data_IF_402624465159
#
_entry.id   IF_402624465159
#
_cell.length_a   1.000
_cell.length_b   1.000
_cell.length_c   1.000
_cell.angle_alpha   90.00
_cell.angle_beta   90.00
_cell.angle_gamma   90.00
#
_symmetry.space_group_name_H-M   'P 1'
#
loop_
_entity.id
_entity.type
_entity.pdbx_description
1 polymer ?
#
# COMPACT_ATOMS: atom_id res chain seq x y z
N UNK A 1 -5.89 6.82 12.54
CA UNK A 1 -5.67 7.18 11.27
C UNK A 1 -6.42 6.98 10.15
N UNK A 2 -7.03 5.84 10.52
CA UNK A 2 -8.72 5.81 9.35
C UNK A 2 -9.50 7.11 9.64
N UNK A 3 -10.15 7.21 10.84
CA UNK A 3 -10.54 8.33 10.98
C UNK A 3 -10.37 9.89 10.85
N UNK A 4 -8.91 10.04 10.45
CA UNK A 4 -7.87 11.18 10.39
C UNK A 4 -8.32 11.49 8.78
N UNK A 5 -8.48 10.30 8.19
CA UNK A 5 -8.45 10.22 6.46
C UNK A 5 -10.15 10.55 5.90
N UNK A 6 -10.90 10.42 6.73
CA UNK A 6 -12.32 10.55 6.82
C UNK A 6 -12.56 12.35 6.77
N UNK A 7 -11.60 12.67 7.12
CA UNK A 7 -11.76 14.32 7.56
C UNK A 7 -11.37 15.10 6.45
N UNK A 8 -10.35 14.47 5.99
CA UNK A 8 -9.80 15.20 4.08
C UNK A 8 -10.56 13.92 2.59
N UNK A 9 -11.93 13.32 2.93
CA UNK A 9 -12.42 12.78 2.14
C UNK A 9 -13.94 13.66 1.57
N UNK A 10 -13.29 15.19 1.06
CA UNK A 10 -14.22 15.82 0.37
C UNK A 10 -14.70 15.36 -1.26
N UNK A 11 -15.96 15.71 -1.44
CA UNK A 11 -16.13 14.86 -2.19
C UNK A 11 -15.83 14.41 -3.30
N UNK A 12 -15.44 15.25 -4.08
CA UNK A 12 -14.44 15.40 -5.58
C UNK A 12 -13.17 15.27 -5.28
N UNK A 13 -12.24 14.12 -4.71
CA UNK A 13 -11.08 14.13 -5.03
C UNK A 13 -11.03 13.00 -5.52
N UNK A 14 -10.39 12.83 -7.34
CA UNK A 14 -10.10 11.71 -7.95
C UNK A 14 -9.62 10.06 -7.31
N UNK A 15 -8.39 11.08 -6.32
CA UNK A 15 -8.07 9.89 -5.64
C UNK A 15 -8.62 8.66 -4.96
N UNK A 16 -10.04 9.21 -4.31
CA UNK A 16 -10.79 8.72 -3.43
C UNK A 16 -11.69 7.09 -4.05
N UNK A 17 -11.63 7.65 -5.31
CA UNK A 17 -12.20 6.24 -5.82
C UNK A 17 -11.56 4.95 -5.92
N UNK A 18 -10.44 5.55 -6.01
CA UNK A 18 -9.36 4.27 -5.86
C UNK A 18 -8.67 4.33 -4.28
N UNK A 19 -9.12 4.53 -3.48
CA UNK A 19 -8.99 4.50 -2.27
C UNK A 19 -10.30 3.66 -1.23
N UNK A 20 -9.54 3.00 -0.54
CA UNK A 20 -10.65 1.72 0.14
C UNK A 20 -10.85 2.41 1.87
N UNK A 21 -11.23 3.48 2.10
CA UNK A 21 -12.11 4.11 3.04
C UNK A 21 -12.55 3.54 4.26
N UNK A 22 -12.32 3.44 5.35
CA UNK A 22 -13.41 2.56 6.20
C UNK A 22 -14.61 3.49 5.95
N UNK A 23 -15.96 2.25 6.06
CA UNK A 23 -17.33 2.86 5.79
C UNK A 23 -17.76 2.96 7.28
N UNK A 24 -17.66 2.01 8.53
CA UNK A 24 -17.98 2.13 9.87
C UNK A 24 -16.21 1.90 10.63
N UNK A 25 -16.58 2.14 12.04
CA UNK A 25 -15.18 1.83 12.79
C UNK A 25 -16.44 1.96 13.80
N UNK A 26 -16.48 0.64 14.76
CA UNK A 26 -17.36 0.13 15.81
C UNK A 26 -16.79 -0.62 16.78
N UNK A 27 -17.03 -1.18 17.84
CA UNK A 27 -16.99 -2.27 19.17
C UNK A 27 -18.09 -3.31 18.93
N UNK A 28 -17.57 -4.15 19.06
CA UNK A 28 -18.42 -5.82 19.19
C UNK A 28 -18.05 -5.94 20.95
N UNK A 29 -19.12 -6.76 21.83
CA UNK A 29 -18.58 -7.11 22.24
C UNK A 29 -18.80 -8.86 22.48
N UNK A 30 -17.59 -9.48 23.10
CA UNK A 30 -17.59 -10.73 22.35
C UNK A 30 -17.02 -11.82 24.01
N UNK A 31 -17.04 -12.79 24.06
CA UNK A 31 -16.69 -13.60 25.10
C UNK A 31 -15.35 -13.36 25.60
N UNK A 32 -14.05 -12.32 24.82
CA UNK A 32 -12.95 -12.36 25.18
C UNK A 32 -12.95 -10.86 25.70
N UNK A 33 -13.59 -10.11 25.70
CA UNK A 33 -14.00 -8.68 25.66
C UNK A 33 -14.30 -7.90 24.39
N UNK A 34 -14.63 -6.52 24.23
CA UNK A 34 -14.14 -5.87 23.28
C UNK A 34 -13.47 -5.67 21.88
N UNK A 35 -14.11 -5.77 21.35
CA UNK A 35 -12.78 -5.90 20.05
C UNK A 35 -13.29 -4.88 18.88
N UNK A 36 -12.54 -3.99 18.57
CA UNK A 36 -13.08 -3.35 17.26
C UNK A 36 -12.88 -4.09 15.99
N UNK A 37 -14.03 -3.31 15.55
CA UNK A 37 -14.35 -4.07 14.14
C UNK A 37 -14.30 -2.50 12.99
N UNK A 38 -13.97 -2.92 11.90
CA UNK A 38 -13.80 -2.06 10.75
C UNK A 38 -14.17 -2.66 9.30
N UNK A 39 -15.58 -1.95 9.09
CA UNK A 39 -16.17 -2.26 8.11
C UNK A 39 -16.05 -1.69 7.03
N UNK A 40 -15.67 -2.60 5.59
CA UNK A 40 -15.14 -1.78 4.61
C UNK A 40 -16.32 -2.13 3.50
N UNK A 41 -16.37 -1.09 2.07
CA UNK A 41 -17.24 -2.10 1.23
C UNK A 41 -16.50 -3.22 0.41
N UNK A 42 -17.15 -4.12 0.16
CA UNK A 42 -16.89 -5.86 -0.68
C UNK A 42 -15.84 -4.90 -1.82
N UNK A 43 -14.80 -5.65 -1.93
CA UNK A 43 -14.02 -5.57 -3.13
C UNK A 43 -13.43 -6.88 -3.95
N UNK A 44 -12.78 -6.37 -4.87
CA UNK A 44 -12.70 -8.00 -5.57
C UNK A 44 -11.49 -8.23 -5.10
N UNK A 45 -10.91 -9.42 -6.13
CA UNK A 45 -9.33 -10.21 -5.71
C UNK A 45 -8.28 -9.06 -5.76
N UNK A 46 -7.21 -9.98 -4.76
CA UNK A 46 -6.17 -9.02 -4.78
C UNK A 46 -5.02 -9.22 -6.82
N UNK A 47 -4.60 -8.37 -6.68
CA UNK A 47 -3.80 -8.44 -7.94
C UNK A 47 -2.81 -9.63 -8.32
N UNK A 48 -2.33 -10.21 -7.33
CA UNK A 48 -1.73 -11.20 -7.30
C UNK A 48 -2.52 -12.11 -8.25
N UNK A 49 -4.30 -12.70 -7.58
CA UNK A 49 -5.02 -13.58 -7.86
C UNK A 49 -5.27 -13.63 -8.97
N UNK A 50 -5.14 -12.24 -9.94
CA UNK A 50 -5.91 -11.54 -11.10
C UNK A 50 -4.51 -11.92 -11.53
N UNK A 51 -2.89 -11.82 -11.87
CA UNK A 51 -2.10 -12.47 -12.60
C UNK A 51 -2.12 -13.99 -12.46
N UNK A 52 -2.24 -15.12 -11.35
CA UNK A 52 -2.45 -16.14 -11.50
C UNK A 52 -3.24 -16.59 -12.57
N UNK A 53 -4.04 -16.21 -13.28
CA UNK A 53 -5.15 -16.27 -14.57
C UNK A 53 -4.30 -16.03 -15.71
N UNK A 54 -3.68 -15.56 -15.84
CA UNK A 54 -2.51 -15.01 -16.55
C UNK A 54 -1.30 -16.29 -16.87
N UNK A 55 -1.12 -16.70 -18.24
CA UNK A 55 0.25 -17.27 -18.27
C UNK A 55 1.52 -16.47 -17.87
N UNK A 56 2.54 -17.34 -17.11
CA UNK A 56 3.93 -16.77 -16.43
C UNK A 56 3.45 -15.99 -15.23
N UNK A 57 1.70 -15.53 -15.10
CA UNK A 57 1.67 -14.39 -13.70
C UNK A 57 1.81 -13.32 -14.49
N UNK A 58 2.03 -12.90 -15.54
CA UNK A 58 2.34 -12.06 -17.08
C UNK A 58 0.93 -10.88 -17.13
N UNK A 59 0.82 -9.72 -16.58
CA UNK A 59 -0.50 -8.72 -17.00
C UNK A 59 -0.31 -8.35 -18.23
N UNK A 60 -1.08 -7.95 -19.10
CA UNK A 60 -1.06 -7.45 -20.18
C UNK A 60 -0.73 -6.00 -19.68
N UNK A 61 -0.19 -4.61 -20.48
CA UNK A 61 0.48 -3.64 -20.39
C UNK A 61 -0.66 -2.12 -20.18
N UNK A 62 -2.12 -2.90 -21.08
CA UNK A 62 -2.49 -1.75 -20.40
C UNK A 62 -3.89 -2.00 -19.00
N UNK A 63 -3.46 -3.47 -18.79
CA UNK A 63 -4.34 -3.58 -17.05
C UNK A 63 -3.24 -3.35 -16.01
N UNK A 64 -2.08 -3.06 -16.63
CA UNK A 64 -0.31 -2.59 -15.46
C UNK A 64 -0.97 -0.95 -15.42
N UNK A 65 -1.14 -0.61 -16.95
CA UNK A 65 -1.27 0.97 -16.64
C UNK A 65 -2.33 1.22 -16.02
N UNK A 66 -3.37 0.45 -16.28
CA UNK A 66 -4.51 1.08 -15.41
C UNK A 66 -4.56 0.94 -14.02
N UNK A 67 -4.08 0.24 -13.86
CA UNK A 67 -3.59 -0.10 -12.41
C UNK A 67 -2.89 0.88 -11.90
N UNK A 68 -1.67 1.06 -12.40
CA UNK A 68 -0.41 2.01 -11.86
C UNK A 68 -1.15 3.63 -11.87
N UNK A 69 -1.77 3.77 -12.80
CA UNK A 69 -2.58 4.85 -13.23
C UNK A 69 -3.23 5.04 -11.52
N UNK A 70 -4.30 4.26 -11.54
CA UNK A 70 -5.11 4.45 -10.34
C UNK A 70 -4.67 4.53 -9.00
N UNK A 71 -3.22 3.99 -8.69
CA UNK A 71 -2.09 4.09 -7.58
C UNK A 71 -2.07 4.97 -7.56
N UNK A 72 -1.32 6.34 -8.42
CA UNK A 72 -0.86 7.52 -8.38
C UNK A 72 -1.80 8.73 -8.09
N UNK A 73 -3.09 8.21 -8.43
CA UNK A 73 -4.17 9.15 -8.07
C UNK A 73 -4.52 9.30 -6.46
N UNK A 74 -4.67 7.79 -6.01
CA UNK A 74 -4.87 7.45 -4.82
C UNK A 74 -3.43 7.97 -3.90
N UNK A 75 -2.16 7.70 -3.78
CA UNK A 75 -0.69 8.08 -3.62
C UNK A 75 -1.04 9.76 -3.47
N UNK A 76 -1.15 10.51 -4.72
CA UNK A 76 -1.49 11.65 -4.79
C UNK A 76 -2.27 12.11 -3.44
N UNK A 77 -3.17 11.61 -3.39
CA UNK A 77 -4.45 12.56 -2.45
C UNK A 77 -4.13 12.37 -0.66
N UNK A 78 -3.28 10.99 -1.01
CA UNK A 78 -2.71 10.80 0.54
C UNK A 78 -1.14 11.94 0.93
N UNK A 79 -0.85 12.09 -0.47
CA UNK A 79 0.80 13.10 -0.11
C UNK A 79 0.32 14.23 0.21
N UNK A 80 -1.00 14.96 -0.90
CA UNK A 80 -0.82 16.23 -1.16
C UNK A 80 -2.20 16.71 -0.26
N UNK A 81 -3.24 16.15 0.46
CA UNK A 81 -4.28 16.48 0.92
C UNK A 81 -4.17 15.85 2.50
N UNK A 82 -3.47 14.37 2.79
CA UNK A 82 -3.78 13.96 4.09
C UNK A 82 -2.41 14.06 4.53
N UNK A 83 -1.44 14.81 4.22
CA UNK A 83 0.02 14.84 4.53
C UNK A 83 0.74 13.34 5.15
N UNK A 84 0.19 12.58 4.70
CA UNK A 84 0.54 10.91 5.08
C UNK A 84 1.32 10.18 3.63
N UNK A 85 2.57 8.85 3.87
CA UNK A 85 3.05 8.58 3.36
C UNK A 85 2.54 6.67 3.90
N UNK A 86 1.96 6.22 2.43
CA UNK A 86 1.40 4.63 2.57
C UNK A 86 2.47 3.30 2.85
N UNK A 87 3.40 3.79 2.80
CA UNK A 87 4.75 2.71 3.05
C UNK A 87 4.16 1.10 2.89
N UNK A 88 3.01 0.91 2.64
CA UNK A 88 2.98 -0.62 2.30
C UNK A 88 1.87 -0.71 0.82
N UNK A 89 2.47 -0.53 -0.03
CA UNK A 89 1.63 -1.00 -0.77
C UNK A 89 1.60 -2.77 -1.41
N UNK A 90 0.67 -3.08 -0.78
CA UNK A 90 0.27 -4.76 -0.89
C UNK A 90 -0.30 -5.54 -2.09
N UNK A 91 -0.21 -4.80 -3.28
CA UNK A 91 -0.22 -5.53 -4.41
C UNK A 91 -1.93 -5.69 -5.13
N UNK A 92 -2.74 -4.40 -4.35
CA UNK A 92 -4.20 -4.55 -4.42
C UNK A 92 -4.49 -3.66 -5.53
N UNK A 93 -5.50 -3.82 -6.46
CA UNK A 93 -5.62 -2.61 -7.20
C UNK A 93 -6.60 -1.61 -6.89
N UNK A 94 -6.56 -1.36 -5.42
CA UNK A 94 -7.13 -0.05 -4.98
C UNK A 94 -5.93 -0.01 -3.76
N UNK A 95 -6.06 1.40 -3.31
CA UNK A 95 -5.15 1.44 -2.42
C UNK A 95 -6.07 1.17 -0.88
N UNK A 96 -4.93 -0.04 0.18
CA UNK A 96 -5.66 -0.30 0.96
C UNK A 96 -4.89 -1.00 2.30
N UNK A 97 -5.06 -1.11 3.48
CA UNK A 97 -3.96 -1.21 4.83
C UNK A 97 -3.83 0.01 5.40
N UNK A 98 -4.48 0.81 6.22
CA UNK A 98 -3.64 2.12 6.57
C UNK A 98 -3.29 2.08 7.89
N UNK A 99 -2.88 0.59 8.28
CA UNK A 99 -2.20 0.29 9.08
C UNK A 99 -1.02 0.60 9.92
N UNK A 100 -0.08 0.64 8.39
CA UNK A 100 1.44 1.32 8.65
C UNK A 100 1.19 2.65 8.25
N UNK A 101 0.50 3.76 7.49
CA UNK A 101 0.75 5.13 7.36
C UNK A 101 1.48 6.04 8.65
N UNK A 102 2.54 6.68 7.82
CA UNK A 102 3.02 7.46 8.54
C UNK A 102 2.89 9.33 7.71
N UNK A 103 2.91 9.98 9.52
CA UNK A 103 2.63 11.17 8.92
C UNK A 103 4.04 11.75 8.58
N UNK A 104 4.17 12.66 7.13
CA UNK A 104 5.50 13.02 6.65
C UNK A 104 5.42 14.70 7.26
N UNK A 105 4.40 15.51 7.14
CA UNK A 105 4.16 17.06 7.20
C UNK A 105 4.72 17.14 8.74
N UNK A 106 5.90 18.01 8.86
CA UNK A 106 6.73 18.51 10.06
C UNK A 106 7.49 17.49 10.34
N UNK A 107 7.35 16.10 9.93
CA UNK A 107 8.15 15.14 10.89
C UNK A 107 9.11 14.63 9.80
N UNK A 108 10.81 14.41 10.83
CA UNK A 108 11.82 13.26 10.04
C UNK A 108 11.67 11.48 10.30
N UNK A 109 11.03 11.59 9.37
CA UNK A 109 11.08 9.67 9.86
C UNK A 109 12.42 8.70 9.07
N UNK A 110 12.34 8.00 9.96
CA UNK A 110 14.04 7.50 9.60
C UNK A 110 13.62 5.74 10.37
N UNK A 111 12.56 5.23 10.57
CA UNK A 111 12.37 4.21 11.14
C UNK A 111 12.27 2.95 10.37
N UNK A 112 12.53 1.87 10.65
CA UNK A 112 13.13 0.90 9.81
C UNK A 112 11.64 0.00 9.39
N UNK A 113 11.10 0.96 8.65
CA UNK A 113 9.43 0.24 8.09
C UNK A 113 8.75 0.50 6.76
N UNK A 114 8.43 -0.57 6.30
CA UNK A 114 8.41 -1.52 4.85
C UNK A 114 8.20 -2.98 4.48
N UNK A 115 7.67 -3.25 3.87
CA UNK A 115 7.65 -4.64 3.60
C UNK A 115 8.99 -4.68 2.58
N UNK A 116 9.72 -5.88 2.48
CA UNK A 116 11.13 -6.13 2.47
C UNK A 116 10.81 -5.74 0.73
N UNK A 117 10.03 -6.41 0.14
CA UNK A 117 9.88 -6.82 -1.54
C UNK A 117 9.98 -5.49 -1.96
N UNK A 118 9.20 -4.03 -1.39
CA UNK A 118 9.16 -3.05 -2.06
C UNK A 118 9.59 -1.60 -1.18
N UNK A 119 10.89 -2.42 -0.59
CA UNK A 119 11.62 -1.38 0.51
C UNK A 119 12.32 -0.22 -0.02
N UNK A 120 12.05 1.40 -0.27
CA UNK A 120 13.11 1.55 -1.00
C UNK A 120 14.30 1.99 -0.58
N UNK A 121 15.40 2.34 -1.08
CA UNK A 121 16.69 2.62 -0.94
C UNK A 121 17.28 3.35 0.14
N UNK A 122 16.52 4.79 0.16
CA UNK A 122 16.58 5.35 1.57
C UNK A 122 16.31 4.90 3.15
N UNK A 123 15.38 3.75 3.01
CA UNK A 123 14.79 3.23 4.42
C UNK A 123 16.03 2.05 4.51
N UNK A 124 16.35 1.31 3.50
CA UNK A 124 17.32 0.50 3.53
C UNK A 124 19.09 1.02 3.99
N UNK A 125 19.03 2.08 3.84
CA UNK A 125 19.98 3.00 3.76
C UNK A 125 20.27 3.88 5.72
N UNK A 126 18.98 3.53 6.21
CA UNK A 126 18.48 4.53 7.37
C UNK A 126 18.76 5.78 7.23
N UNK A 127 18.17 6.41 5.84
CA UNK A 127 18.27 7.98 5.65
C UNK A 127 16.61 8.34 5.93
N UNK A 128 16.81 9.70 6.19
CA UNK A 128 15.12 10.49 6.10
C UNK A 128 14.51 10.13 5.07
N UNK A 129 13.53 9.76 5.29
CA UNK A 129 12.82 9.45 4.07
C UNK A 129 10.67 10.07 4.13
N UNK A 130 10.26 10.48 2.97
CA UNK A 130 9.17 10.51 3.37
C UNK A 130 8.44 10.34 1.92
N UNK A 131 7.50 11.01 1.13
CA UNK A 131 6.25 10.50 0.20
C UNK A 131 7.35 9.76 -1.00
N UNK A 132 8.66 10.05 -1.29
CA UNK A 132 9.49 9.34 -2.20
C UNK A 132 9.27 7.60 -2.29
N UNK A 133 9.07 7.49 -0.68
CA UNK A 133 8.40 6.06 -0.70
C UNK A 133 7.86 5.02 -1.31
N UNK A 134 6.82 5.32 -1.11
CA UNK A 134 5.58 4.95 -1.83
C UNK A 134 5.71 5.42 -3.33
N UNK A 135 5.95 5.99 -4.12
CA UNK A 135 6.74 5.77 -6.05
C UNK A 135 7.29 5.09 -6.07
N UNK A 136 8.46 4.80 -5.17
CA UNK A 136 9.36 3.46 -5.33
C UNK A 136 8.86 2.03 -5.17
N UNK A 137 7.52 2.04 -4.45
CA UNK A 137 7.23 1.22 -4.13
C UNK A 137 5.87 0.87 -5.56
N UNK A 138 5.12 1.99 -6.05
CA UNK A 138 5.19 1.53 -7.37
C UNK A 138 5.59 1.27 -8.41
N UNK A 139 6.88 1.67 -8.83
CA UNK A 139 7.95 1.69 -9.63
C UNK A 139 8.20 0.22 -9.43
N UNK A 140 8.23 -0.62 -8.44
CA UNK A 140 8.88 -2.03 -7.94
C UNK A 140 7.32 -3.09 -8.48
N UNK A 141 6.08 -2.31 -7.89
CA UNK A 141 5.30 -3.32 -8.50
C UNK A 141 4.45 -3.37 -9.80
N UNK A 142 5.34 -2.34 -11.12
CA UNK A 142 5.31 -2.34 -11.93
C UNK A 142 5.52 -2.70 -12.66
N UNK A 143 7.07 -3.36 -12.56
CA UNK A 143 8.15 -4.40 -12.82
C UNK A 143 7.00 -5.82 -12.73
N UNK A 144 7.02 -5.85 -10.93
CA UNK A 144 6.23 -7.29 -10.80
C UNK A 144 4.98 -7.85 -11.96
N UNK A 145 4.13 -6.70 -12.10
CA UNK A 145 3.12 -7.10 -12.81
C UNK A 145 3.81 -7.45 -14.39
N UNK A 146 4.50 -6.73 -14.48
CA UNK A 146 5.33 -7.04 -16.13
C UNK A 146 5.63 -8.49 -16.42
N UNK A 147 6.87 -8.64 -15.70
CA UNK A 147 7.37 -9.68 -15.08
C UNK A 147 6.85 -11.13 -15.21
N UNK A 148 6.16 -10.84 -14.02
CA UNK A 148 5.28 -12.46 -13.09
C UNK A 148 5.87 -12.51 -12.18
N UNK A 149 6.60 -12.45 -11.73
CA UNK A 149 7.95 -12.42 -10.62
C UNK A 149 7.82 -11.29 -9.96
N UNK A 150 8.26 -11.42 -8.18
CA UNK A 150 8.90 -10.39 -7.48
C UNK A 150 10.50 -9.74 -7.95
N UNK A 151 10.50 -8.64 -8.38
CA UNK A 151 11.78 -7.81 -8.82
C UNK A 151 12.84 -7.48 -7.46
N UNK A 152 12.84 -7.72 -6.43
CA UNK A 152 13.32 -8.11 -5.19
C UNK A 152 13.32 -9.29 -4.59
N UNK A 153 14.12 -10.37 -4.41
CA UNK A 153 14.43 -11.25 -3.61
C UNK A 153 14.95 -10.93 -2.35
N UNK A 154 14.05 -11.11 -1.05
CA UNK A 154 14.89 -10.57 0.07
C UNK A 154 15.78 -11.76 0.86
N UNK A 155 16.03 -12.44 -0.21
CA UNK A 155 16.84 -14.20 0.50
C UNK A 155 17.94 -13.87 0.26
N UNK A 156 18.70 -13.42 1.69
CA UNK A 156 19.85 -13.47 1.70
C UNK A 156 20.21 -15.01 2.44
N UNK A 157 20.32 -15.27 0.96
CA UNK A 157 20.76 -16.99 1.19
C UNK A 157 21.96 -17.17 1.89
N UNK A 158 22.57 -16.46 2.90
CA UNK A 158 23.63 -16.87 3.83
C UNK A 158 22.88 -17.19 5.59
N UNK A 159 22.23 -18.42 5.22
CA UNK A 159 22.16 -18.44 6.39
C UNK A 159 20.42 -19.40 6.88
N UNK A 160 19.86 -19.21 5.36
CA UNK A 160 18.16 -20.13 5.24
C UNK A 160 17.28 -19.59 6.92
N UNK A 161 17.53 -18.09 7.52
CA UNK A 161 16.29 -17.99 8.02
C UNK A 161 15.70 -16.62 7.72
N UNK A 162 14.32 -16.96 7.62
CA UNK A 162 13.52 -15.40 7.78
C UNK A 162 13.54 -14.44 8.40
N UNK A 163 13.70 -13.45 8.42
CA UNK A 163 13.72 -12.36 9.28
C UNK A 163 12.16 -11.85 9.22
N UNK A 164 11.78 -12.31 10.17
CA UNK A 164 10.33 -11.59 10.82
C UNK A 164 10.06 -10.39 11.99
#
# INVERSE_FOLDING_TARGET
MLHRLEKFAEKDHPGLDFTRLARDIFEIDGPSGSHYCIAFKPQGNSVRTLQETFPNAQLRKHLVKSIIHRLFFAVNWLHATCSVAHTELSGHPWLTDFGQMRVVEGRINQDWWMSDLYRAPEVLLQLPWGYPVDIWSIGVMTLELLEGKNLVDPVYRVHGQYVS
#
